data_IF_229180975865
#
_entry.id   IF_229180975865
#
_cell.length_a   1.000
_cell.length_b   1.000
_cell.length_c   1.000
_cell.angle_alpha   90.00
_cell.angle_beta   90.00
_cell.angle_gamma   90.00
#
_symmetry.space_group_name_H-M   'P 1'
#
loop_
_entity.id
_entity.type
_entity.pdbx_description
1 polymer ?
#
# COMPACT_ATOMS: atom_id res chain seq x y z
N UNK A 1 2.82 22.45 5.33
CA UNK A 1 2.64 21.07 6.25
C UNK A 1 1.80 20.37 5.72
N UNK A 2 2.55 19.00 5.04
CA UNK A 2 1.96 18.03 5.10
C UNK A 2 1.14 17.46 5.98
N UNK A 3 -0.26 17.31 5.96
CA UNK A 3 -1.11 16.21 7.00
C UNK A 3 -1.63 15.07 6.54
N UNK A 4 -0.26 14.06 6.86
CA UNK A 4 -1.09 12.80 6.26
C UNK A 4 -1.19 11.89 7.69
N UNK A 5 -2.36 11.18 7.88
CA UNK A 5 -2.69 10.24 9.15
C UNK A 5 -1.24 9.54 9.28
N UNK A 6 -0.62 9.78 10.43
CA UNK A 6 0.79 9.00 10.94
C UNK A 6 1.15 7.73 11.16
N UNK A 7 -0.77 7.43 11.41
CA UNK A 7 -0.75 5.96 12.34
C UNK A 7 -0.11 4.87 11.22
N UNK A 8 0.54 4.03 11.20
CA UNK A 8 1.12 2.85 10.84
C UNK A 8 0.60 1.57 11.13
N UNK A 9 -0.17 0.03 10.98
CA UNK A 9 -0.71 -0.70 10.77
C UNK A 9 0.27 -1.97 10.83
N UNK A 10 1.19 -2.45 11.78
CA UNK A 10 1.47 -4.16 12.07
C UNK A 10 0.71 -5.02 11.60
N UNK A 11 0.67 -5.87 10.96
CA UNK A 11 -0.10 -7.29 10.53
C UNK A 11 -0.08 -8.04 11.64
N UNK A 12 1.12 -8.08 12.44
CA UNK A 12 1.36 -9.04 13.15
C UNK A 12 1.19 -8.84 14.89
N UNK A 13 0.30 -6.90 14.97
CA UNK A 13 -0.18 -7.04 15.81
C UNK A 13 -1.26 -7.69 16.38
N UNK A 14 -0.95 -7.57 17.82
CA UNK A 14 -1.79 -8.68 18.72
C UNK A 14 -3.39 -8.52 18.75
N UNK A 15 -3.51 -7.34 18.29
CA UNK A 15 -4.99 -6.74 18.43
C UNK A 15 -5.84 -7.73 17.26
N UNK A 16 -5.02 -7.71 16.23
CA UNK A 16 -6.10 -8.39 14.95
C UNK A 16 -4.75 -9.51 13.95
N UNK A 17 -3.46 -9.71 15.09
CA UNK A 17 -3.04 -10.49 14.17
C UNK A 17 -3.38 -11.93 14.17
N UNK A 18 -3.75 -12.41 15.49
CA UNK A 18 -4.65 -13.69 15.61
C UNK A 18 -5.57 -14.31 14.38
N UNK A 19 -6.17 -12.57 14.13
CA UNK A 19 -7.33 -12.90 13.38
C UNK A 19 -7.38 -14.10 12.26
N UNK A 20 -8.37 -15.37 11.61
CA UNK A 20 -8.19 -15.70 10.45
C UNK A 20 -8.37 -14.67 9.27
N UNK A 21 -7.17 -15.17 8.34
CA UNK A 21 -7.58 -14.54 7.00
C UNK A 21 -6.62 -15.24 5.73
N UNK A 22 -7.58 -15.95 4.80
CA UNK A 22 -8.90 -16.67 5.23
C UNK A 22 -9.42 -17.41 6.29
N UNK A 23 -8.52 -18.25 6.86
CA UNK A 23 -8.72 -19.66 7.80
C UNK A 23 -7.68 -19.45 8.92
N UNK A 24 -8.70 -19.82 9.85
CA UNK A 24 -7.02 -19.81 11.73
C UNK A 24 -6.33 -20.30 11.34
N UNK A 25 -5.82 -21.19 10.51
CA UNK A 25 -4.62 -21.64 10.12
C UNK A 25 -4.06 -20.53 8.93
N UNK A 26 -4.41 -19.83 8.76
CA UNK A 26 -3.45 -18.95 7.86
C UNK A 26 -3.86 -17.29 8.29
N UNK A 27 -3.17 -17.14 9.37
CA UNK A 27 -3.42 -15.68 10.34
C UNK A 27 -2.91 -14.36 9.46
N UNK A 28 -3.71 -13.31 10.25
CA UNK A 28 -3.27 -12.23 9.41
C UNK A 28 -2.45 -11.36 9.55
N UNK A 29 -1.72 -12.00 10.30
CA UNK A 29 -0.14 -11.81 10.86
C UNK A 29 0.82 -12.42 9.59
N UNK A 30 0.54 -13.45 9.25
CA UNK A 30 1.28 -14.13 7.94
C UNK A 30 0.87 -13.41 6.40
N UNK A 31 -0.62 -13.25 6.35
CA UNK A 31 -0.64 -13.07 5.07
C UNK A 31 -2.30 -11.98 4.72
N UNK A 32 -1.68 -11.04 6.12
CA UNK A 32 -2.82 -9.45 6.01
C UNK A 32 -1.81 -8.46 5.61
N UNK A 33 -0.88 -8.42 4.33
CA UNK A 33 -0.32 -7.18 4.23
C UNK A 33 -1.38 -6.27 3.43
N UNK A 34 -1.89 -7.07 2.29
CA UNK A 34 -2.70 -6.41 1.62
C UNK A 34 -3.90 -5.44 1.80
N UNK A 35 -4.34 -6.18 2.84
CA UNK A 35 -5.68 -5.65 4.23
C UNK A 35 -4.70 -4.36 4.74
N UNK A 36 -3.37 -4.40 5.30
CA UNK A 36 -3.21 -4.00 5.85
C UNK A 36 -2.59 -2.36 4.87
N UNK A 37 -1.90 -2.56 3.84
CA UNK A 37 -2.42 -1.52 2.64
C UNK A 37 -3.31 -0.96 2.07
N UNK A 38 -4.24 -1.23 1.75
CA UNK A 38 -5.61 -0.78 1.90
C UNK A 38 -5.78 0.00 3.29
N UNK A 39 -5.75 -0.98 3.97
CA UNK A 39 -5.91 -0.04 5.26
C UNK A 39 -5.34 1.61 5.12
N UNK A 40 -4.37 1.58 4.87
CA UNK A 40 -3.37 2.74 4.75
C UNK A 40 -3.72 3.45 4.26
N UNK A 41 -4.08 3.06 2.97
CA UNK A 41 -4.60 3.87 1.98
C UNK A 41 -6.15 5.03 2.20
N UNK A 42 -7.13 4.05 3.27
CA UNK A 42 -8.43 4.34 2.92
C UNK A 42 -8.19 5.20 4.66
N UNK A 43 -7.43 5.05 5.57
CA UNK A 43 -7.56 5.76 6.89
C UNK A 43 -6.76 7.11 6.62
N UNK A 44 -6.58 7.61 5.33
CA UNK A 44 -6.68 9.24 4.78
C UNK A 44 -7.57 9.66 4.77
N UNK A 45 -8.44 8.97 4.27
CA UNK A 45 -9.95 9.72 4.10
C UNK A 45 -10.77 9.82 5.44
N UNK A 46 -11.16 10.67 5.82
CA UNK A 46 -11.45 11.30 6.72
C UNK A 46 -12.52 10.18 7.48
N UNK A 47 -13.54 9.34 6.47
CA UNK A 47 -14.91 8.72 6.95
C UNK A 47 -13.90 7.11 7.87
N UNK A 48 -12.71 7.08 7.83
CA UNK A 48 -11.89 5.73 7.87
C UNK A 48 -10.75 6.15 8.70
N UNK A 49 -10.41 6.98 9.32
CA UNK A 49 -9.73 7.48 10.30
C UNK A 49 -9.72 7.26 11.47
N UNK A 50 -10.77 6.45 12.16
CA UNK A 50 -10.59 5.76 13.24
C UNK A 50 -10.64 4.22 12.73
N UNK A 51 -10.61 3.84 11.49
CA UNK A 51 -10.93 2.60 11.24
C UNK A 51 -9.37 1.40 11.61
N UNK A 52 -9.31 0.14 11.96
CA UNK A 52 -8.35 -0.68 12.01
C UNK A 52 -8.49 -1.71 11.21
N UNK A 53 -7.14 -2.21 11.27
CA UNK A 53 -7.26 -3.42 10.10
C UNK A 53 -8.11 -4.44 10.35
N UNK A 54 -8.55 -4.95 11.92
CA UNK A 54 -9.51 -5.88 12.12
C UNK A 54 -11.11 -5.58 11.20
N UNK A 55 -11.63 -4.13 11.53
CA UNK A 55 -12.37 -3.66 10.83
C UNK A 55 -12.50 -3.51 9.13
N UNK A 56 -11.33 -3.72 8.14
CA UNK A 56 -11.17 -3.59 7.32
C UNK A 56 -11.32 -5.08 6.28
N UNK A 57 -10.33 -5.76 7.46
CA UNK A 57 -10.70 -7.72 7.22
C UNK A 57 -11.78 -7.85 6.94
N UNK A 58 -13.15 -7.31 7.35
CA UNK A 58 -14.28 -7.80 7.08
C UNK A 58 -14.97 -7.78 5.88
N UNK A 59 -14.12 -6.79 5.08
CA UNK A 59 -14.50 -6.64 3.37
C UNK A 59 -13.63 -7.77 2.92
N UNK A 60 -12.26 -7.13 3.51
CA UNK A 60 -10.74 -7.95 2.77
C UNK A 60 -10.67 -9.22 2.43
N UNK A 61 -11.30 -9.74 3.64
CA UNK A 61 -10.78 -11.36 3.99
C UNK A 61 -11.73 -12.29 3.10
N UNK A 62 -12.72 -11.77 2.21
CA UNK A 62 -12.90 -12.44 0.97
C UNK A 62 -12.09 -12.68 -0.05
N UNK A 63 -10.98 -11.69 0.04
CA UNK A 63 -10.07 -11.90 -1.83
C UNK A 63 -8.97 -12.55 -0.89
N UNK A 64 -8.44 -13.02 0.32
CA UNK A 64 -7.82 -13.79 0.86
C UNK A 64 -7.37 -15.00 0.26
N UNK A 65 -6.54 -15.59 0.46
CA UNK A 65 -5.87 -16.64 -0.33
C UNK A 65 -5.35 -17.52 0.76
N UNK A 66 -4.90 -18.95 0.58
CA UNK A 66 -4.51 -19.86 1.41
C UNK A 66 -3.04 -19.79 1.08
N UNK A 67 -2.22 -19.20 1.94
CA UNK A 67 -0.62 -19.15 2.09
C UNK A 67 -0.26 -17.81 1.11
N UNK A 68 -1.18 -17.16 0.16
CA UNK A 68 -0.76 -16.57 -0.71
C UNK A 68 -1.10 -14.93 -0.47
N UNK A 69 -1.63 -14.78 1.13
CA UNK A 69 -2.00 -13.68 1.27
C UNK A 69 -3.39 -12.83 0.42
N UNK A 70 -3.71 -11.59 -0.21
CA UNK A 70 -4.85 -10.67 -1.13
C UNK A 70 -4.36 -11.10 -2.22
N UNK A 71 -5.37 -11.25 -3.30
CA UNK A 71 -5.46 -11.18 -4.41
C UNK A 71 -4.94 -10.14 -5.22
N UNK A 72 -4.59 -9.70 -6.09
CA UNK A 72 -4.77 -8.65 -6.63
C UNK A 72 -5.65 -7.45 -7.25
N UNK A 73 -6.74 -8.79 -7.59
CA UNK A 73 -8.21 -8.25 -7.78
C UNK A 73 -8.65 -7.74 -6.72
N UNK A 74 -8.70 -8.50 -5.03
CA UNK A 74 -8.82 -7.59 -4.15
C UNK A 74 -8.32 -6.37 -3.46
N UNK A 75 -7.31 -6.00 -4.15
CA UNK A 75 -6.77 -4.89 -3.64
C UNK A 75 -7.63 -3.61 -4.60
N UNK A 76 -7.36 -3.72 -6.00
CA UNK A 76 -8.50 -3.06 -6.50
C UNK A 76 -9.99 -3.21 -6.16
N UNK A 77 -10.81 -4.42 -5.49
CA UNK A 77 -11.78 -4.23 -4.57
C UNK A 77 -12.22 -3.36 -3.96
N UNK A 78 -10.88 -3.54 -3.03
CA UNK A 78 -11.26 -2.99 -1.57
C UNK A 78 -11.06 -1.85 -1.44
N UNK A 79 -9.93 -1.05 -2.74
CA UNK A 79 -9.63 0.26 -2.84
C UNK A 79 -10.99 1.09 -3.11
N UNK A 80 -11.67 1.02 -4.41
CA UNK A 80 -13.11 0.80 -5.01
C UNK A 80 -14.25 1.00 -3.54
N UNK A 81 -14.15 -0.12 -2.75
CA UNK A 81 -14.92 0.02 -1.91
C UNK A 81 -14.90 0.79 -0.85
N UNK A 82 -13.74 1.38 -0.27
CA UNK A 82 -13.14 2.55 0.25
C UNK A 82 -13.16 3.62 -0.38
N UNK A 83 -13.57 3.84 -1.30
CA UNK A 83 -13.52 5.06 -1.81
C UNK A 83 -13.00 5.72 -2.92
N UNK A 84 -12.32 4.98 -3.11
CA UNK A 84 -10.72 5.25 -4.34
C UNK A 84 -11.49 4.71 -5.84
N UNK A 85 -11.19 6.12 -6.66
CA UNK A 85 -11.11 5.59 -8.18
C UNK A 85 -9.49 4.61 -7.83
N UNK A 86 -9.72 3.71 -8.61
CA UNK A 86 -8.19 2.93 -8.87
C UNK A 86 -7.64 2.39 -10.01
N UNK A 87 -6.54 2.58 -10.45
CA UNK A 87 -5.75 2.67 -11.55
C UNK A 87 -4.08 1.19 -11.36
N UNK A 88 -4.68 0.37 -11.80
CA UNK A 88 -4.17 -0.89 -11.55
C UNK A 88 -3.36 -1.09 -12.49
N UNK A 89 -1.60 -0.77 -12.40
CA UNK A 89 -1.21 -1.46 -13.69
C UNK A 89 0.28 -2.61 -13.36
N UNK A 90 0.57 -3.22 -14.01
CA UNK A 90 1.19 -3.84 -13.96
C UNK A 90 2.87 -3.40 -14.49
N UNK A 91 3.71 -3.64 -13.31
CA UNK A 91 5.34 -3.13 -13.72
C UNK A 91 5.99 -3.69 -14.86
N UNK A 92 5.54 -3.55 -16.16
CA UNK A 92 6.93 -3.96 -17.48
C UNK A 92 7.79 -3.25 -17.29
N UNK A 93 7.90 -2.23 -16.75
CA UNK A 93 8.66 -0.94 -16.43
C UNK A 93 8.65 0.05 -15.40
N UNK A 94 9.39 0.34 -14.24
CA UNK A 94 9.12 1.81 -13.62
C UNK A 94 8.80 2.82 -13.97
N UNK A 95 9.40 2.75 -15.51
CA UNK A 95 9.74 4.07 -16.11
C UNK A 95 7.95 4.76 -16.86
N UNK A 96 7.59 3.37 -16.98
CA UNK A 96 5.87 3.57 -17.61
C UNK A 96 5.18 4.07 -16.27
N UNK A 97 5.36 3.49 -15.52
CA UNK A 97 4.67 3.49 -14.42
C UNK A 97 4.93 5.00 -13.56
N UNK A 98 6.10 4.94 -13.84
CA UNK A 98 6.90 6.82 -13.61
C UNK A 98 5.73 8.17 -13.70
N UNK A 99 5.93 7.31 -15.39
CA UNK A 99 4.60 8.40 -16.44
C UNK A 99 2.84 8.61 -16.14
N UNK A 100 2.36 7.53 -15.50
CA UNK A 100 1.77 7.61 -14.87
C UNK A 100 1.17 8.32 -13.87
N UNK A 101 2.08 8.09 -12.53
CA UNK A 101 2.53 8.43 -11.25
C UNK A 101 2.59 9.93 -11.68
N UNK A 102 3.64 10.44 -12.44
CA UNK A 102 3.50 11.95 -12.46
C UNK A 102 2.30 12.38 -13.07
N UNK A 103 1.22 11.99 -13.85
CA UNK A 103 0.15 12.83 -14.07
C UNK A 103 -1.11 12.38 -12.61
N UNK A 104 -1.07 11.70 -11.95
CA UNK A 104 -1.76 11.83 -10.95
C UNK A 104 -1.90 11.53 -9.60
N UNK A 105 -0.72 12.15 -9.50
CA UNK A 105 0.18 12.41 -7.86
C UNK A 105 -0.28 13.50 -7.01
N UNK A 106 -1.44 14.56 -8.10
CA UNK A 106 -2.20 15.70 -7.41
C UNK A 106 -2.94 14.83 -6.17
N UNK A 107 -3.65 13.87 -6.47
CA UNK A 107 -4.77 13.39 -5.81
C UNK A 107 -5.16 12.00 -5.54
N UNK A 108 -4.76 11.64 -4.43
CA UNK A 108 -4.51 10.34 -3.96
C UNK A 108 -3.41 9.58 -2.89
N UNK A 109 -3.44 8.11 -2.98
CA UNK A 109 -2.76 7.70 -2.31
C UNK A 109 -2.20 6.24 -3.46
N UNK A 110 -0.77 6.13 -2.99
CA UNK A 110 -0.49 4.55 -3.60
C UNK A 110 -0.18 3.32 -2.75
N UNK A 111 -0.93 2.09 -3.31
CA UNK A 111 -0.18 1.33 -2.68
C UNK A 111 0.56 0.13 -4.34
N UNK A 112 1.50 -0.38 -3.24
CA UNK A 112 2.22 -1.53 -4.58
C UNK A 112 2.33 -2.27 -4.34
N UNK A 113 2.59 -3.46 -4.95
CA UNK A 113 3.14 -5.12 -4.53
C UNK A 113 4.37 -4.87 -5.27
N UNK A 114 5.30 -5.51 -3.97
CA UNK A 114 6.77 -6.13 -4.49
C UNK A 114 6.55 -7.05 -4.54
N UNK A 115 8.21 -7.24 -5.63
CA UNK A 115 8.34 -8.90 -6.32
C UNK A 115 8.81 -9.52 -5.58
N UNK A 116 8.27 -10.99 -5.78
CA UNK A 116 9.48 -11.97 -5.31
C UNK A 116 10.80 -11.87 -5.87
N UNK A 117 11.74 -12.21 -4.70
CA UNK A 117 13.34 -12.11 -5.21
C UNK A 117 14.22 -12.15 -6.38
N UNK A 118 14.62 -11.53 -7.06
CA UNK A 118 15.20 -11.17 -8.86
C UNK A 118 15.55 -10.34 -8.87
N UNK A 119 15.28 -9.23 -8.45
CA UNK A 119 16.01 -7.70 -8.27
C UNK A 119 16.97 -7.66 -7.16
N UNK A 120 18.65 -6.98 -7.74
CA UNK A 120 19.13 -7.09 -6.88
C UNK A 120 18.97 -6.05 -5.49
N UNK A 121 17.85 -5.36 -5.27
CA UNK A 121 17.31 -5.00 -4.44
C UNK A 121 15.94 -5.29 -3.87
N UNK A 122 16.01 -5.98 -2.45
CA UNK A 122 15.00 -6.63 -1.97
C UNK A 122 14.81 -5.23 -0.57
N UNK A 123 14.06 -4.68 -1.08
CA UNK A 123 13.46 -3.65 0.08
C UNK A 123 12.62 -3.93 1.33
N UNK A 124 11.26 -4.38 0.48
CA UNK A 124 10.49 -4.79 1.67
C UNK A 124 10.33 -6.83 1.96
N UNK A 125 10.19 -7.07 0.63
CA UNK A 125 10.41 -8.72 1.06
C UNK A 125 11.24 -9.24 -0.04
N UNK A 126 11.14 -10.91 0.50
CA UNK A 126 11.94 -11.83 -0.33
C UNK A 126 10.55 -13.09 -1.31
N UNK A 127 9.58 -12.40 -0.89
CA UNK A 127 8.40 -13.39 -1.59
C UNK A 127 7.13 -12.91 -1.95
N UNK A 128 6.79 -11.27 -1.65
CA UNK A 128 5.85 -10.62 -2.43
C UNK A 128 5.57 -10.12 -1.04
N UNK A 129 4.68 -8.81 -1.28
CA UNK A 129 4.56 -7.89 -0.01
C UNK A 129 3.48 -6.84 -0.41
N UNK A 130 2.92 -6.60 0.01
CA UNK A 130 2.26 -5.29 -0.39
C UNK A 130 2.45 -3.73 1.00
N UNK A 131 3.00 -2.97 0.24
CA UNK A 131 2.72 -1.78 0.78
C UNK A 131 2.08 -0.80 0.42
N UNK A 132 1.87 0.59 1.39
CA UNK A 132 1.15 1.97 0.91
C UNK A 132 2.46 2.59 0.63
N UNK A 133 2.15 3.85 0.45
CA UNK A 133 2.69 5.36 0.14
C UNK A 133 2.09 6.40 0.21
N UNK A 134 1.73 7.03 0.97
CA UNK A 134 0.61 8.21 1.13
C UNK A 134 1.34 9.37 1.47
N UNK A 135 2.62 9.94 1.11
CA UNK A 135 3.48 10.83 0.46
C UNK A 135 4.10 10.85 -0.19
N UNK A 136 4.58 11.55 -0.77
CA UNK A 136 6.07 12.18 -1.82
C UNK A 136 6.40 13.58 -1.67
N UNK A 137 7.79 13.19 -2.51
CA UNK A 137 8.65 14.50 -2.35
C UNK A 137 9.53 14.21 -3.64
N UNK A 138 9.81 15.18 -4.27
CA UNK A 138 11.23 15.91 -5.40
C UNK A 138 12.49 16.09 -4.34
N UNK A 139 13.82 15.43 -4.45
CA UNK A 139 14.64 15.86 -3.42
C UNK A 139 16.15 15.72 -4.16
N UNK A 140 16.93 16.66 -4.33
CA UNK A 140 18.10 15.90 -4.96
C UNK A 140 18.24 15.30 -6.32
N UNK A 141 17.53 15.45 -7.27
CA UNK A 141 17.04 14.77 -8.64
C UNK A 141 16.50 13.09 -8.01
N UNK A 142 15.75 13.26 -7.07
CA UNK A 142 15.39 11.73 -7.02
C UNK A 142 13.84 12.02 -6.41
N UNK A 143 13.01 10.88 -6.84
CA UNK A 143 11.69 11.37 -5.73
C UNK A 143 12.06 10.22 -4.74
N UNK A 144 11.03 10.57 -3.94
CA UNK A 144 10.60 10.16 -2.49
C UNK A 144 9.69 9.66 -1.88
N UNK A 145 9.46 8.87 -1.25
CA UNK A 145 8.01 7.96 -1.17
C UNK A 145 7.82 7.71 0.52
N UNK A 146 6.61 8.39 1.15
CA UNK A 146 6.49 7.71 2.62
C UNK A 146 5.99 6.74 2.39
N UNK A 147 6.73 5.49 2.89
CA UNK A 147 6.20 4.22 2.93
C UNK A 147 5.66 3.50 4.71
N UNK A 148 4.46 3.60 4.05
CA UNK A 148 3.86 2.70 5.78
C UNK A 148 3.79 1.18 5.62
N UNK A 149 4.89 0.30 5.91
CA UNK A 149 4.62 -1.20 6.08
C UNK A 149 4.18 -1.74 7.28
N UNK A 150 3.62 -3.01 6.60
CA UNK A 150 2.57 -3.84 7.65
C UNK A 150 4.00 -4.75 8.43
N UNK A 151 4.80 -4.95 7.34
CA UNK A 151 5.48 -6.26 7.85
C UNK A 151 6.77 -5.84 8.93
N UNK A 152 7.22 -4.62 8.68
CA UNK A 152 8.34 -4.55 10.20
C UNK A 152 8.40 -2.96 9.93
N UNK A 153 9.12 -2.43 11.53
CA UNK A 153 9.57 -0.88 11.55
C UNK A 153 10.87 -0.42 10.57
N UNK A 154 11.51 -1.04 9.86
CA UNK A 154 12.97 -1.07 9.34
C UNK A 154 12.37 -0.35 7.83
N UNK A 155 11.07 -0.57 7.50
CA UNK A 155 10.69 0.11 5.98
C UNK A 155 9.92 1.24 6.47
N UNK A 156 9.22 1.08 7.25
CA UNK A 156 8.73 2.98 7.42
C UNK A 156 9.03 4.15 7.03
N UNK A 157 8.76 5.44 6.63
CA UNK A 157 9.33 6.40 6.11
C UNK A 157 9.58 6.96 5.12
N UNK A 158 10.47 7.74 4.76
CA UNK A 158 10.70 7.95 3.37
C UNK A 158 11.97 6.98 2.46
N UNK A 159 11.86 7.08 1.41
CA UNK A 159 12.64 5.94 0.53
C UNK A 159 12.59 6.65 -0.62
N UNK A 160 14.16 6.78 -1.19
CA UNK A 160 14.45 6.36 -2.33
C UNK A 160 13.57 6.25 -3.39
N UNK A 161 13.14 6.57 -4.61
CA UNK A 161 12.97 5.61 -5.54
C UNK A 161 13.79 4.83 -6.68
N UNK A 162 14.92 5.76 -6.51
CA UNK A 162 16.37 5.23 -7.51
C UNK A 162 16.89 3.95 -6.67
N UNK A 163 17.08 4.37 -5.08
CA UNK A 163 17.92 3.52 -4.62
C UNK A 163 16.80 2.16 -3.63
N UNK A 164 15.90 2.45 -3.34
CA UNK A 164 14.96 1.03 -2.91
C UNK A 164 13.60 0.80 -3.57
N UNK A 165 13.13 1.26 -4.95
CA UNK A 165 11.92 1.25 -5.54
C UNK A 165 12.28 0.30 -7.00
N UNK A 166 12.92 1.04 -7.73
CA UNK A 166 13.52 0.88 -8.59
C UNK A 166 13.95 -0.53 -8.86
N UNK A 167 12.91 -1.72 -9.58
CA UNK A 167 12.97 -2.98 -9.91
C UNK A 167 12.86 -4.07 -8.88
N UNK A 168 12.11 -3.21 -7.86
CA UNK A 168 11.64 -4.16 -6.87
C UNK A 168 10.08 -3.89 -6.69
N UNK A 169 9.78 -3.05 -7.31
CA UNK A 169 8.05 -2.92 -7.63
C UNK A 169 7.46 -3.66 -8.72
N UNK A 170 6.73 -4.67 -8.41
CA UNK A 170 5.61 -5.17 -10.22
C UNK A 170 4.11 -5.01 -10.15
N UNK A 171 3.79 -4.40 -9.24
CA UNK A 171 2.15 -3.78 -9.34
C UNK A 171 1.99 -2.47 -8.58
N UNK A 172 0.78 -1.55 -9.36
CA UNK A 172 1.00 -0.37 -9.06
C UNK A 172 -0.48 -0.05 -8.95
N UNK A 173 -0.86 0.57 -7.85
CA UNK A 173 -2.33 0.65 -7.80
C UNK A 173 -2.82 1.94 -7.15
N UNK A 174 -3.15 3.12 -8.29
CA UNK A 174 -3.02 4.53 -8.21
C UNK A 174 -4.37 4.55 -7.69
N UNK A 175 -4.55 5.57 -6.41
CA UNK A 175 -5.49 5.81 -5.84
C UNK A 175 -6.32 7.26 -6.12
N UNK A 176 -7.11 7.44 -6.89
CA UNK A 176 -7.85 8.77 -6.16
C UNK A 176 -9.21 8.39 -5.20
N UNK A 177 -9.16 9.80 -4.32
CA UNK A 177 -10.47 9.80 -3.81
C UNK A 177 -11.71 10.11 -4.69
N UNK A 178 -12.65 9.22 -4.21
CA UNK A 178 -13.99 9.94 -5.46
C UNK A 178 -14.38 11.30 -4.46
N UNK A 179 -14.18 11.30 -3.07
CA UNK A 179 -14.33 12.67 -2.57
C UNK A 179 -13.67 13.93 -3.19
N UNK A 180 -14.24 14.80 -3.23
CA UNK A 180 -14.33 16.33 -3.63
C UNK A 180 -13.00 16.79 -2.35
N UNK A 181 -12.07 17.32 -2.66
CA UNK A 181 -11.44 17.98 -1.41
C UNK A 181 -10.05 16.97 -1.13
N UNK A 182 -10.39 15.65 -1.25
CA UNK A 182 -9.06 14.96 -0.96
C UNK A 182 -8.08 15.42 -1.61
N UNK A 183 -6.89 15.70 -1.18
CA UNK A 183 -5.49 15.66 -1.75
C UNK A 183 -4.72 14.93 -1.29
N UNK A 184 -3.92 14.17 -2.08
CA UNK A 184 -2.64 13.47 -2.36
C UNK A 184 -1.66 14.63 -2.33
N UNK A 185 -0.93 14.60 -0.97
CA UNK A 185 0.13 15.33 -0.51
C UNK A 185 1.39 15.45 -1.18
N UNK A 186 1.68 15.26 -2.88
CA UNK A 186 2.98 16.00 -2.83
C UNK A 186 3.26 17.21 -3.14
N UNK A 187 5.04 16.98 -2.57
CA UNK A 187 5.75 18.41 -2.81
C UNK A 187 5.99 18.81 -4.12
N UNK A 188 5.92 19.43 -4.65
CA UNK A 188 6.34 20.26 -5.86
C UNK A 188 7.54 20.36 -5.59
#
# INVERSE_FOLDING_TARGET
MTIYNKTIFRQADSRWGSLPYPTSSYSFAGNGCGCCAVAHCAIELENFKNYTPANFRKYMVQFATKGNGTLWNGITKGLEHYGFNVHWRQADTMEDIWKVLKKSLKKGVILFGSSKGGTKRVTWTTSGHFVAFVDWKYENGDYWFYCKDSGGRKHDGWFSYKQHMAGDVRNVWICTSLKSGYKFIGSS
#
